data_IF_709492786808
#
_entry.id   IF_709492786808
#
_cell.length_a   1.000
_cell.length_b   1.000
_cell.length_c   1.000
_cell.angle_alpha   90.00
_cell.angle_beta   90.00
_cell.angle_gamma   90.00
#
_symmetry.space_group_name_H-M   'P 1'
#
loop_
_entity.id
_entity.type
_entity.pdbx_description
1 polymer ?
#
# COMPACT_ATOMS: atom_id res chain seq x y z
N UNK A 1 6.71 13.04 -87.90
CA UNK A 1 5.25 12.89 -86.94
C UNK A 1 4.97 11.32 -88.03
N UNK A 2 5.41 10.69 -87.98
CA UNK A 2 6.26 10.10 -87.24
C UNK A 2 6.01 9.23 -86.11
N UNK A 3 6.27 7.96 -85.61
CA UNK A 3 6.72 6.85 -86.31
C UNK A 3 7.00 5.43 -85.39
N UNK A 4 7.26 4.64 -85.93
CA UNK A 4 6.75 3.23 -85.12
C UNK A 4 8.55 2.11 -84.88
N UNK A 5 7.72 1.44 -83.73
CA UNK A 5 8.91 0.05 -83.77
C UNK A 5 9.31 0.16 -82.08
N UNK A 6 9.69 -1.08 -81.44
CA UNK A 6 9.83 -2.26 -81.21
C UNK A 6 11.50 -2.31 -80.39
N UNK A 7 12.22 -2.97 -79.39
CA UNK A 7 11.69 -4.50 -79.18
C UNK A 7 11.83 -5.43 -77.84
N UNK A 8 11.25 -6.13 -77.55
CA UNK A 8 11.92 -7.29 -76.61
C UNK A 8 12.07 -7.21 -75.03
N UNK A 9 11.91 -8.66 -74.34
CA UNK A 9 11.64 -8.85 -73.30
C UNK A 9 13.41 -9.90 -72.55
N UNK A 10 13.71 -9.74 -71.60
CA UNK A 10 14.54 -10.14 -70.44
C UNK A 10 14.58 -10.50 -69.24
N UNK A 11 14.47 -11.82 -68.37
CA UNK A 11 14.21 -11.82 -67.24
C UNK A 11 15.70 -12.12 -66.90
N UNK A 12 16.12 -11.86 -65.75
CA UNK A 12 17.62 -12.00 -64.92
C UNK A 12 16.71 -13.23 -63.52
N UNK A 13 17.32 -14.77 -64.10
CA UNK A 13 17.72 -15.27 -63.08
C UNK A 13 18.97 -15.48 -62.24
N UNK A 14 19.46 -15.59 -60.88
CA UNK A 14 20.84 -16.26 -60.83
C UNK A 14 21.01 -17.00 -60.20
N UNK A 15 21.38 -17.76 -60.33
CA UNK A 15 21.43 -19.26 -59.47
C UNK A 15 23.46 -19.34 -58.89
N UNK A 16 23.05 -19.50 -57.77
CA UNK A 16 24.84 -19.84 -57.14
C UNK A 16 26.00 -19.88 -57.46
N UNK A 17 26.80 -19.36 -56.23
CA UNK A 17 27.91 -19.81 -55.72
C UNK A 17 28.63 -19.65 -54.32
N UNK A 18 27.89 -20.73 -53.78
CA UNK A 18 28.79 -21.48 -52.37
C UNK A 18 29.54 -20.17 -51.66
N UNK A 19 29.24 -20.12 -50.56
CA UNK A 19 29.39 -19.88 -49.10
C UNK A 19 29.50 -20.64 -48.63
N UNK A 20 30.65 -21.60 -47.68
CA UNK A 20 30.72 -22.57 -46.46
C UNK A 20 29.50 -22.80 -45.74
N UNK A 21 29.50 -24.01 -44.70
CA UNK A 21 29.23 -24.15 -43.71
C UNK A 21 29.95 -23.55 -42.66
N UNK A 22 29.82 -22.66 -42.05
CA UNK A 22 30.62 -22.34 -41.07
C UNK A 22 29.39 -22.05 -39.81
N UNK A 23 29.65 -23.73 -39.46
CA UNK A 23 29.13 -24.09 -38.08
C UNK A 23 29.28 -23.51 -37.28
N UNK A 24 28.90 -22.32 -36.92
CA UNK A 24 28.82 -21.29 -35.40
C UNK A 24 27.78 -22.48 -34.54
N UNK A 25 27.96 -22.88 -33.65
CA UNK A 25 27.39 -22.79 -32.54
C UNK A 25 26.66 -21.61 -31.88
N UNK A 26 25.70 -20.68 -31.93
CA UNK A 26 25.12 -19.86 -31.56
C UNK A 26 25.15 -20.60 -30.22
N UNK A 27 26.14 -20.52 -29.21
CA UNK A 27 26.41 -20.79 -27.66
C UNK A 27 25.42 -19.84 -27.26
N UNK A 28 23.87 -19.99 -26.71
CA UNK A 28 22.83 -18.93 -25.85
C UNK A 28 23.89 -19.28 -24.63
N UNK A 29 24.89 -18.62 -24.31
CA UNK A 29 25.51 -17.98 -23.33
C UNK A 29 24.07 -17.15 -22.47
N UNK A 30 23.59 -18.27 -21.87
CA UNK A 30 22.40 -17.73 -21.12
C UNK A 30 23.58 -16.53 -20.00
N UNK A 31 23.33 -15.41 -20.23
CA UNK A 31 24.21 -14.34 -19.54
C UNK A 31 23.46 -14.42 -18.19
N UNK A 32 24.24 -15.44 -17.22
CA UNK A 32 23.79 -15.16 -16.32
C UNK A 32 24.14 -14.23 -15.02
N UNK A 33 22.96 -13.30 -15.56
CA UNK A 33 23.24 -11.60 -14.46
C UNK A 33 23.18 -12.36 -13.12
N UNK A 34 24.74 -12.51 -12.36
CA UNK A 34 24.69 -12.56 -11.08
C UNK A 34 24.29 -11.13 -10.16
N UNK A 35 23.19 -11.55 -10.21
CA UNK A 35 22.19 -10.24 -9.14
C UNK A 35 22.79 -10.03 -7.72
N UNK A 36 23.70 -10.96 -7.57
CA UNK A 36 23.98 -10.97 -5.59
C UNK A 36 25.12 -9.77 -6.13
N UNK A 37 25.73 -9.00 -6.88
CA UNK A 37 26.60 -8.24 -7.59
C UNK A 37 25.96 -7.12 -8.36
N UNK A 38 24.51 -7.22 -7.97
CA UNK A 38 23.91 -5.77 -9.11
C UNK A 38 23.64 -4.52 -8.11
N UNK A 39 23.25 -4.90 -7.14
CA UNK A 39 23.57 -3.63 -6.39
C UNK A 39 24.46 -3.33 -5.53
N UNK A 40 25.84 -3.93 -5.28
CA UNK A 40 26.97 -3.30 -4.88
C UNK A 40 27.46 -2.05 -6.18
N UNK A 41 27.38 -2.28 -7.25
CA UNK A 41 28.25 -1.58 -8.49
C UNK A 41 27.00 -0.39 -8.87
N UNK A 42 25.52 -0.10 -8.16
CA UNK A 42 24.80 0.97 -8.09
C UNK A 42 25.41 2.39 -7.42
N UNK A 43 25.06 3.21 -8.70
CA UNK A 43 25.41 4.88 -8.02
C UNK A 43 24.34 4.73 -7.56
N UNK A 44 24.27 5.57 -5.74
CA UNK A 44 22.66 5.76 -5.21
C UNK A 44 22.12 7.12 -5.94
N UNK A 45 22.81 8.09 -6.21
CA UNK A 45 22.59 9.15 -6.98
C UNK A 45 21.26 9.28 -8.39
N UNK A 46 22.39 7.78 -9.37
CA UNK A 46 21.58 7.51 -10.41
C UNK A 46 20.18 6.62 -9.97
N UNK A 47 20.28 6.02 -9.29
CA UNK A 47 19.29 5.10 -7.80
C UNK A 47 18.00 6.18 -7.95
N UNK A 48 18.44 6.97 -7.45
CA UNK A 48 17.36 8.23 -6.93
C UNK A 48 16.48 8.44 -8.29
N UNK A 49 16.93 8.73 -9.56
CA UNK A 49 16.60 8.74 -10.80
C UNK A 49 15.59 7.77 -11.26
N UNK A 50 16.29 6.47 -11.17
CA UNK A 50 15.46 5.78 -11.64
C UNK A 50 13.68 5.08 -10.78
N UNK A 51 14.18 5.00 -9.53
CA UNK A 51 13.13 5.03 -8.65
C UNK A 51 12.07 6.00 -8.97
N UNK A 52 11.86 7.36 -9.31
CA UNK A 52 11.38 8.43 -9.39
C UNK A 52 10.81 8.36 -11.01
N UNK A 53 11.17 7.26 -11.74
CA UNK A 53 10.03 6.84 -12.80
C UNK A 53 9.64 5.71 -12.80
N UNK A 54 9.23 5.41 -11.79
CA UNK A 54 8.82 3.77 -11.31
C UNK A 54 7.77 4.23 -10.29
N UNK A 55 6.83 4.85 -10.78
CA UNK A 55 5.65 5.39 -9.74
C UNK A 55 4.04 4.62 -9.85
N UNK A 56 4.53 3.57 -11.00
CA UNK A 56 3.17 2.66 -11.28
C UNK A 56 3.72 1.47 -12.41
N UNK A 57 3.74 0.45 -11.98
CA UNK A 57 4.01 -0.84 -12.97
C UNK A 57 2.18 -1.58 -13.17
N UNK A 58 1.79 -0.85 -14.45
CA UNK A 58 0.46 -1.65 -14.85
C UNK A 58 0.51 -3.36 -15.02
N UNK A 59 1.95 -3.99 -14.75
CA UNK A 59 2.06 -5.42 -15.02
C UNK A 59 2.11 -5.95 -13.91
N UNK A 60 1.21 -6.75 -13.31
CA UNK A 60 1.38 -7.81 -12.20
C UNK A 60 2.46 -8.36 -11.97
N UNK A 61 2.90 -9.30 -13.21
CA UNK A 61 3.97 -10.09 -12.98
C UNK A 61 5.80 -8.94 -12.82
N UNK A 62 5.47 -8.20 -14.14
CA UNK A 62 6.49 -7.39 -13.77
C UNK A 62 6.56 -6.39 -12.33
N UNK A 63 5.68 -6.20 -11.92
CA UNK A 63 5.62 -5.18 -10.49
C UNK A 63 5.61 -6.97 -9.46
N UNK A 64 5.65 -7.81 -9.90
CA UNK A 64 6.18 -8.96 -8.43
C UNK A 64 7.07 -9.01 -8.77
N UNK A 65 8.00 -9.23 -10.00
CA UNK A 65 9.64 -9.55 -10.07
C UNK A 65 10.32 -8.25 -9.57
N UNK A 66 9.84 -6.73 -9.77
CA UNK A 66 10.36 -5.75 -9.26
C UNK A 66 10.68 -6.04 -7.81
N UNK A 67 9.33 -5.55 -7.20
CA UNK A 67 9.30 -5.81 -5.60
C UNK A 67 10.40 -7.16 -4.99
N UNK A 68 10.11 -8.38 -6.39
CA UNK A 68 10.93 -9.14 -5.62
C UNK A 68 12.42 -8.97 -5.25
N UNK A 69 13.27 -8.48 -6.57
CA UNK A 69 14.45 -7.66 -7.00
C UNK A 69 14.88 -6.78 -5.57
N UNK A 70 13.66 -6.06 -4.85
CA UNK A 70 13.77 -4.81 -4.11
C UNK A 70 13.79 -5.61 -2.63
N UNK A 71 13.78 -6.97 -2.39
CA UNK A 71 13.57 -7.90 -1.59
C UNK A 71 14.54 -8.88 -1.41
N UNK A 72 14.83 -9.75 -2.25
CA UNK A 72 16.11 -10.80 -2.36
C UNK A 72 17.52 -10.20 -2.91
N UNK A 73 17.79 -9.50 -2.01
CA UNK A 73 19.33 -9.30 -2.71
C UNK A 73 20.22 -9.70 -1.20
N UNK A 74 21.59 -9.53 -1.43
CA UNK A 74 22.35 -9.34 -0.75
C UNK A 74 23.38 -8.46 -0.69
N UNK A 75 23.43 -7.64 0.45
CA UNK A 75 24.37 -6.50 0.62
C UNK A 75 25.32 -6.03 1.83
N UNK A 76 26.64 -5.89 2.14
CA UNK A 76 27.17 -5.37 2.72
C UNK A 76 26.56 -4.14 3.53
N UNK A 77 25.69 -4.04 4.54
CA UNK A 77 25.43 -2.83 5.02
C UNK A 77 26.47 -2.13 6.48
N UNK A 78 27.46 -2.77 6.42
CA UNK A 78 28.35 -2.00 6.81
C UNK A 78 29.49 -0.79 5.96
N UNK A 79 29.04 -0.92 4.41
CA UNK A 79 29.00 0.25 4.03
C UNK A 79 28.14 1.32 3.78
N UNK A 80 28.30 2.65 3.95
CA UNK A 80 27.79 3.87 3.89
C UNK A 80 26.75 3.80 2.74
N UNK A 81 27.77 3.67 1.70
CA UNK A 81 27.17 3.61 -0.10
C UNK A 81 25.92 2.64 0.14
N UNK A 82 26.40 1.31 0.59
CA UNK A 82 25.25 0.34 0.66
C UNK A 82 23.55 0.76 1.54
N UNK A 83 24.19 1.16 3.23
CA UNK A 83 23.43 1.49 3.39
C UNK A 83 22.29 2.42 2.96
N UNK A 84 23.17 3.70 1.73
CA UNK A 84 22.23 4.46 1.54
C UNK A 84 21.07 3.93 0.20
N UNK A 85 21.94 2.75 -0.40
CA UNK A 85 20.85 1.66 -1.66
C UNK A 85 19.93 1.28 -0.43
N UNK A 86 20.12 0.98 0.74
CA UNK A 86 19.50 0.06 1.55
C UNK A 86 17.96 1.07 1.96
N UNK A 87 18.46 2.38 2.31
CA UNK A 87 17.78 3.54 2.45
C UNK A 87 16.40 3.12 1.22
N UNK A 88 17.05 3.66 -0.03
CA UNK A 88 16.05 3.69 -0.71
C UNK A 88 15.70 2.81 -1.27
N UNK A 89 15.89 1.65 -0.95
CA UNK A 89 15.12 0.37 -1.50
C UNK A 89 13.97 0.24 -0.43
N UNK A 90 13.89 0.41 0.66
CA UNK A 90 12.75 0.63 1.44
C UNK A 90 11.94 1.51 1.01
N UNK A 91 12.34 2.90 1.16
CA UNK A 91 11.67 4.08 0.85
C UNK A 91 10.79 3.75 -0.59
N UNK A 92 11.00 2.96 -1.66
CA UNK A 92 10.46 2.48 -2.62
C UNK A 92 9.33 1.30 -2.48
N UNK A 93 9.72 0.76 -1.85
CA UNK A 93 8.68 -0.43 -1.34
C UNK A 93 7.57 0.51 -0.43
N UNK A 94 8.03 1.55 0.62
CA UNK A 94 6.80 2.11 0.97
C UNK A 94 6.54 2.32 -0.42
N UNK A 95 6.62 3.69 -1.09
CA UNK A 95 6.36 4.37 -1.93
C UNK A 95 5.60 3.18 -2.89
N UNK A 96 5.87 1.90 -3.02
CA UNK A 96 4.34 0.80 -3.76
C UNK A 96 3.28 0.37 -2.89
N UNK A 97 3.26 1.03 -1.71
CA UNK A 97 2.30 -0.11 -0.80
C UNK A 97 3.24 -1.10 0.02
N UNK A 98 4.37 -1.17 -0.47
CA UNK A 98 4.61 -2.61 0.36
C UNK A 98 5.18 -2.66 1.70
N UNK A 99 4.40 -1.85 2.85
CA UNK A 99 5.07 -1.59 3.95
C UNK A 99 5.03 -2.85 4.36
N UNK A 100 4.45 -4.22 4.76
CA UNK A 100 4.75 -5.26 5.31
C UNK A 100 6.65 -5.97 4.40
N UNK A 101 6.72 -5.48 3.36
CA UNK A 101 8.22 -6.14 2.82
C UNK A 101 9.29 -5.19 3.35
N UNK A 102 9.01 -3.76 3.25
CA UNK A 102 9.52 -3.00 4.15
C UNK A 102 10.17 -3.27 5.70
N UNK A 103 8.75 -3.34 6.10
CA UNK A 103 9.21 -3.96 7.61
C UNK A 103 9.83 -4.98 7.64
N UNK A 104 9.83 -5.92 6.89
CA UNK A 104 10.46 -7.07 7.14
C UNK A 104 12.00 -7.05 6.93
N UNK A 105 12.35 -6.11 6.05
CA UNK A 105 13.62 -5.55 5.88
C UNK A 105 14.24 -4.49 6.85
N UNK A 106 13.87 -3.89 7.44
CA UNK A 106 14.39 -2.90 8.72
C UNK A 106 14.59 -3.88 9.92
N UNK A 107 13.23 -5.26 10.02
CA UNK A 107 13.81 -6.30 11.20
C UNK A 107 14.44 -6.91 11.16
N UNK A 108 15.06 -7.56 10.06
CA UNK A 108 16.41 -8.61 9.57
C UNK A 108 17.90 -7.42 9.60
N UNK A 109 18.04 -6.46 10.05
CA UNK A 109 19.21 -5.41 9.37
C UNK A 109 19.23 -4.75 10.92
N UNK A 110 20.58 -5.05 11.31
CA UNK A 110 20.64 -3.88 12.45
C UNK A 110 21.70 -2.75 12.13
N UNK A 111 20.35 -1.15 12.58
CA UNK A 111 20.52 0.09 11.79
C UNK A 111 21.37 0.69 13.21
N UNK A 112 22.23 0.86 13.73
CA UNK A 112 23.21 1.63 14.57
C UNK A 112 23.52 2.49 14.52
N UNK A 113 22.35 4.43 14.84
CA UNK A 113 22.82 5.13 14.55
C UNK A 113 22.76 5.94 12.77
N UNK A 114 22.00 5.06 12.05
CA UNK A 114 21.52 5.49 11.05
C UNK A 114 20.60 6.87 10.90
N UNK A 115 20.91 7.52 9.65
CA UNK A 115 20.23 8.88 9.99
C UNK A 115 18.92 8.91 9.08
N UNK A 116 18.55 7.94 8.86
CA UNK A 116 17.29 7.74 8.61
C UNK A 116 16.46 6.62 9.48
N UNK A 117 16.74 6.71 10.86
CA UNK A 117 16.54 6.41 12.05
C UNK A 117 14.85 6.77 12.03
N UNK A 118 14.36 7.91 12.09
CA UNK A 118 13.14 8.22 12.74
C UNK A 118 12.28 7.79 11.12
N UNK A 119 12.68 7.58 9.82
CA UNK A 119 11.99 6.94 9.03
C UNK A 119 11.61 5.95 9.33
N UNK A 120 12.81 4.76 9.66
CA UNK A 120 12.44 3.39 9.98
C UNK A 120 11.42 3.45 10.96
N UNK A 121 11.77 3.79 12.03
CA UNK A 121 10.84 3.74 13.63
C UNK A 121 9.26 4.52 13.28
N UNK A 122 9.14 5.23 12.06
CA UNK A 122 7.55 5.82 11.83
C UNK A 122 7.70 4.40 10.88
N UNK A 123 8.14 3.75 10.38
CA UNK A 123 7.54 2.38 9.04
C UNK A 123 6.87 1.84 10.65
N UNK A 124 7.95 0.96 11.54
CA UNK A 124 7.43 0.11 12.29
C UNK A 124 5.98 0.43 12.86
N UNK A 125 5.89 1.21 13.57
CA UNK A 125 4.75 1.74 13.72
C UNK A 125 3.48 1.74 12.67
N UNK A 126 3.44 2.39 11.71
CA UNK A 126 2.63 2.57 10.58
C UNK A 126 2.55 0.96 10.17
N UNK A 127 3.27 0.16 10.52
CA UNK A 127 2.75 -1.26 10.34
C UNK A 127 1.80 -1.78 10.65
N UNK A 128 2.64 -1.57 11.89
CA UNK A 128 1.79 -2.11 13.45
C UNK A 128 0.51 -1.94 13.26
N UNK A 129 -0.04 -0.25 13.07
CA UNK A 129 -1.23 -0.09 13.36
C UNK A 129 -1.93 -0.35 12.20
N UNK A 130 -1.36 -0.30 10.86
CA UNK A 130 -1.71 -1.02 9.66
C UNK A 130 -2.66 -2.36 9.66
N UNK A 131 -2.00 -2.95 10.27
CA UNK A 131 -1.90 -4.70 10.79
C UNK A 131 -2.98 -5.22 11.62
N UNK A 132 -3.11 -3.61 12.70
CA UNK A 132 -4.24 -4.25 14.14
C UNK A 132 -3.35 -4.72 15.11
N UNK A 133 -1.95 -4.78 15.19
CA UNK A 133 -1.26 -5.32 16.00
C UNK A 133 -0.90 -4.05 17.47
N UNK A 134 -1.86 -3.77 18.05
CA UNK A 134 -1.69 -2.85 18.62
C UNK A 134 -0.92 -2.93 20.20
N UNK A 135 -1.24 -3.83 20.61
CA UNK A 135 -0.07 -4.60 21.01
C UNK A 135 1.17 -4.40 21.56
N UNK A 136 1.45 -5.12 20.33
CA UNK A 136 3.00 -4.84 19.65
C UNK A 136 3.84 -3.14 19.37
N UNK A 137 2.59 -2.75 18.59
CA UNK A 137 2.72 -0.48 18.54
C UNK A 137 2.69 -0.36 19.85
N UNK A 138 2.26 -0.62 21.02
CA UNK A 138 2.42 -0.25 22.32
C UNK A 138 3.40 -0.76 23.38
N UNK A 139 4.23 -1.65 22.71
CA UNK A 139 5.09 -1.95 23.10
C UNK A 139 6.03 -1.57 22.83
N UNK A 140 6.39 -0.89 21.44
CA UNK A 140 7.41 -0.70 20.44
C UNK A 140 7.62 0.81 21.08
N UNK A 141 6.05 1.73 21.17
CA UNK A 141 6.54 3.07 21.68
C UNK A 141 7.36 3.15 22.59
N UNK A 142 7.17 1.89 23.70
CA UNK A 142 8.15 2.61 24.81
C UNK A 142 9.26 2.33 24.77
N UNK A 143 10.12 1.15 23.63
CA UNK A 143 11.40 0.97 23.08
C UNK A 143 11.74 2.51 22.54
N UNK A 144 10.61 3.60 21.86
CA UNK A 144 11.00 4.62 21.29
C UNK A 144 11.02 5.59 22.55
N UNK A 145 10.43 5.69 23.38
CA UNK A 145 10.10 7.01 24.27
C UNK A 145 11.73 6.58 25.63
N UNK A 146 12.25 5.07 25.46
CA UNK A 146 13.31 5.11 26.12
C UNK A 146 14.95 5.46 25.48
N UNK A 147 14.69 5.75 24.13
CA UNK A 147 15.28 6.42 23.36
C UNK A 147 15.05 7.46 23.09
N UNK A 148 14.38 8.39 23.60
CA UNK A 148 14.44 9.73 23.83
C UNK A 148 13.68 10.42 21.93
N UNK A 149 12.89 9.29 21.00
CA UNK A 149 12.83 9.58 19.62
C UNK A 149 12.24 10.46 19.55
N UNK A 150 12.15 11.56 18.43
CA UNK A 150 11.17 12.12 18.52
C UNK A 150 10.52 11.97 17.01
N UNK A 151 9.59 11.68 16.64
CA UNK A 151 8.87 11.38 15.26
C UNK A 151 8.31 12.70 14.76
N UNK A 152 7.58 12.75 13.46
CA UNK A 152 7.19 14.31 12.99
C UNK A 152 5.86 13.94 13.72
N UNK A 153 5.34 15.22 13.75
CA UNK A 153 4.04 15.83 13.59
C UNK A 153 3.29 15.05 15.12
N UNK A 154 4.28 14.74 16.70
CA UNK A 154 3.90 14.48 17.68
C UNK A 154 3.11 12.96 17.69
N UNK A 155 3.88 12.04 16.59
CA UNK A 155 3.03 10.92 16.89
C UNK A 155 3.56 9.85 17.84
N UNK A 156 5.15 9.91 18.52
CA UNK A 156 5.15 9.44 19.41
C UNK A 156 4.17 9.36 20.91
N UNK A 157 4.48 10.72 21.06
CA UNK A 157 3.63 11.39 21.90
C UNK A 157 1.49 10.80 21.74
N UNK A 158 1.68 10.66 20.59
CA UNK A 158 -0.26 10.65 19.88
C UNK A 158 -0.50 8.84 20.21
N UNK A 159 0.55 8.28 19.91
CA UNK A 159 0.50 6.67 19.79
C UNK A 159 0.73 6.20 21.84
N UNK A 160 1.54 7.00 22.27
CA UNK A 160 1.29 6.97 23.98
C UNK A 160 -0.15 7.56 24.18
N UNK A 161 -0.53 8.53 24.56
CA UNK A 161 -2.15 8.73 24.74
C UNK A 161 -3.44 7.68 24.23
N UNK A 162 -3.28 7.38 22.80
CA UNK A 162 -3.95 6.37 22.37
C UNK A 162 -3.45 5.09 23.22
N UNK A 163 -2.10 4.42 23.18
CA UNK A 163 -1.95 2.91 24.23
C UNK A 163 -2.44 3.35 25.73
N UNK A 164 -2.35 4.49 26.01
CA UNK A 164 -2.71 4.88 27.72
C UNK A 164 -4.61 4.50 27.47
N UNK A 165 -5.04 5.25 26.90
CA UNK A 165 -6.66 5.00 26.37
C UNK A 165 -6.93 3.08 26.52
N UNK A 166 -5.87 2.88 25.32
CA UNK A 166 -6.63 1.24 25.60
C UNK A 166 -6.24 0.38 26.50
N UNK A 167 -5.38 0.87 27.35
CA UNK A 167 -4.71 0.49 28.78
C UNK A 167 -5.97 0.81 29.57
N UNK A 168 -7.00 1.99 29.77
CA UNK A 168 -7.80 1.98 30.32
C UNK A 168 -7.32 3.12 31.44
N UNK A 169 -6.02 3.40 31.62
CA UNK A 169 -5.39 4.87 32.01
C UNK A 169 -5.93 5.71 31.43
N UNK A 170 -7.03 6.08 32.00
CA UNK A 170 -7.62 7.27 31.07
C UNK A 170 -6.99 8.76 31.81
N UNK A 171 -6.92 8.78 33.30
CA UNK A 171 -6.47 10.07 33.78
C UNK A 171 -4.86 10.35 33.45
N UNK A 172 -4.14 9.58 33.20
CA UNK A 172 -2.49 9.40 32.84
C UNK A 172 -3.10 9.74 30.98
N UNK A 173 -3.73 9.49 30.32
CA UNK A 173 -3.85 9.82 28.89
C UNK A 173 -4.74 11.40 28.87
N UNK A 174 -5.71 11.30 29.41
CA UNK A 174 -5.72 12.95 29.79
C UNK A 174 -5.22 13.72 30.41
N UNK A 175 -3.91 13.62 31.35
CA UNK A 175 -2.87 14.63 31.35
C UNK A 175 -1.79 14.66 30.56
N UNK A 176 -1.12 13.62 29.47
CA UNK A 176 -0.55 13.63 28.39
C UNK A 176 -1.01 14.09 27.31
N UNK A 177 -2.39 14.28 26.94
CA UNK A 177 -3.10 14.90 26.12
C UNK A 177 -3.18 16.28 26.02
N UNK A 178 -3.38 16.86 27.53
CA UNK A 178 -3.61 18.59 28.08
C UNK A 178 -1.70 19.18 27.99
N UNK A 179 -0.92 18.54 28.26
CA UNK A 179 0.60 18.86 27.58
C UNK A 179 0.59 18.43 26.46
N UNK A 180 0.28 17.48 25.47
CA UNK A 180 0.39 17.57 23.66
C UNK A 180 -0.21 18.67 23.19
N UNK A 181 -1.48 19.54 23.70
CA UNK A 181 -2.34 20.40 23.64
C UNK A 181 -1.77 21.92 23.65
N UNK A 182 -1.01 21.88 24.71
CA UNK A 182 -0.06 22.88 25.25
C UNK A 182 0.95 23.19 24.39
N UNK A 183 1.95 22.19 23.89
CA UNK A 183 2.92 22.09 23.58
C UNK A 183 3.47 22.02 22.09
N UNK A 184 1.74 21.38 20.83
CA UNK A 184 1.98 21.37 19.68
C UNK A 184 1.81 23.02 18.77
N UNK A 185 2.53 22.68 18.19
CA UNK A 185 2.40 24.07 16.98
C UNK A 185 1.45 23.97 15.86
N UNK A 186 0.74 22.79 15.78
CA UNK A 186 -0.26 23.15 15.38
C UNK A 186 -1.11 21.59 15.31
N UNK A 187 -1.97 22.48 16.11
CA UNK A 187 -3.17 21.32 16.65
C UNK A 187 -3.55 19.90 16.24
N UNK A 188 -3.81 18.86 15.94
CA UNK A 188 -4.11 18.28 14.99
C UNK A 188 -5.74 17.64 15.53
N UNK A 189 -6.77 18.75 15.24
CA UNK A 189 -7.80 18.25 15.31
C UNK A 189 -8.70 17.07 14.84
N UNK A 190 -8.11 16.48 14.32
CA UNK A 190 -8.75 15.16 14.02
C UNK A 190 -8.28 14.02 15.03
N UNK A 191 -6.68 13.95 15.25
CA UNK A 191 -6.71 13.33 16.42
C UNK A 191 -7.46 13.68 17.74
N UNK A 192 -8.05 15.13 18.02
CA UNK A 192 -7.97 15.57 19.46
C UNK A 192 -9.91 14.48 19.24
N UNK A 193 -10.29 14.87 17.56
CA UNK A 193 -11.85 14.79 17.68
C UNK A 193 -11.88 12.95 18.16
N UNK A 194 -11.31 12.53 17.51
CA UNK A 194 -11.19 11.10 17.94
C UNK A 194 -10.94 10.42 19.13
N UNK A 195 -9.72 11.11 19.39
CA UNK A 195 -9.44 10.46 21.18
C UNK A 195 -11.18 11.16 22.13
N UNK A 196 -11.22 12.27 21.57
CA UNK A 196 -12.92 12.62 22.35
C UNK A 196 -13.56 11.84 22.48
N UNK A 197 -13.89 11.18 21.23
CA UNK A 197 -15.35 10.06 20.84
C UNK A 197 -14.76 8.66 21.76
N UNK A 198 -13.28 8.60 21.79
CA UNK A 198 -12.81 7.24 22.69
C UNK A 198 -12.98 7.35 23.89
N UNK A 199 -12.52 8.32 24.58
CA UNK A 199 -13.13 8.73 25.88
C UNK A 199 -14.48 9.12 26.13
N UNK A 200 -15.19 9.51 25.44
CA UNK A 200 -16.58 10.00 25.22
C UNK A 200 -17.61 9.15 24.78
N UNK A 201 -17.57 7.96 24.82
CA UNK A 201 -18.43 7.61 23.97
C UNK A 201 -19.78 7.15 24.12
N UNK A 202 -20.12 7.92 22.95
CA UNK A 202 -21.86 7.56 23.28
C UNK A 202 -22.66 6.58 22.94
N UNK A 203 -24.31 7.09 23.83
CA UNK A 203 -25.05 6.02 23.91
C UNK A 203 -25.09 5.42 22.15
N UNK A 204 -25.40 3.94 22.24
CA UNK A 204 -26.06 4.01 21.09
C UNK A 204 -26.98 4.31 19.73
N UNK A 205 -27.60 5.25 20.12
CA UNK A 205 -28.74 5.87 19.58
C UNK A 205 -28.48 7.69 18.74
N UNK A 206 -27.13 7.99 19.08
CA UNK A 206 -26.26 8.87 18.50
C UNK A 206 -25.45 8.46 16.99
N UNK A 207 -25.73 8.31 16.17
CA UNK A 207 -24.65 8.47 14.79
C UNK A 207 -24.00 9.24 14.96
N UNK A 208 -22.74 9.54 15.44
CA UNK A 208 -21.31 10.14 15.50
C UNK A 208 -20.77 9.57 14.42
N UNK A 209 -20.71 10.51 13.11
CA UNK A 209 -19.81 10.51 12.19
C UNK A 209 -18.55 12.00 11.75
N UNK A 210 -17.86 11.06 11.80
CA UNK A 210 -16.20 11.83 12.00
C UNK A 210 -15.76 11.99 10.47
N UNK A 211 -15.42 12.78 9.68
CA UNK A 211 -14.95 12.76 8.49
C UNK A 211 -13.16 13.10 8.51
N UNK A 212 -12.47 13.20 7.50
CA UNK A 212 -11.15 13.12 7.48
C UNK A 212 -10.95 14.59 7.04
N UNK A 213 -10.43 15.90 7.77
CA UNK A 213 -9.98 16.98 7.58
C UNK A 213 -9.10 17.35 5.79
N UNK A 214 -8.66 18.57 5.80
CA UNK A 214 -8.26 18.80 4.70
C UNK A 214 -6.60 18.70 4.92
N UNK A 215 -6.24 18.91 6.16
CA UNK A 215 -5.49 19.23 6.31
C UNK A 215 -4.98 18.38 7.96
N UNK A 216 -5.02 16.69 7.46
CA UNK A 216 -5.11 15.55 8.15
C UNK A 216 -3.40 15.53 7.82
N UNK A 217 -2.85 14.79 8.95
CA UNK A 217 -1.15 14.21 9.17
C UNK A 217 -0.77 13.31 8.42
N UNK A 218 -0.33 12.94 7.32
CA UNK A 218 -0.10 11.85 6.42
C UNK A 218 0.26 10.60 7.23
N UNK A 219 1.41 10.81 7.82
CA UNK A 219 2.13 10.00 8.99
C UNK A 219 1.40 9.58 10.12
N UNK A 220 0.13 9.93 10.36
CA UNK A 220 -0.82 9.75 11.60
C UNK A 220 -2.03 8.72 10.67
N UNK A 221 -1.83 8.45 9.48
CA UNK A 221 -3.20 8.01 8.57
C UNK A 221 -3.52 6.55 9.53
N UNK A 222 -2.59 5.73 9.64
CA UNK A 222 -2.97 4.73 10.49
C UNK A 222 -3.11 3.96 11.73
N UNK A 223 -2.62 5.49 12.44
CA UNK A 223 -2.81 5.07 14.20
C UNK A 223 -4.15 5.86 13.92
N UNK A 224 -4.69 6.53 12.90
CA UNK A 224 -5.92 7.55 12.60
C UNK A 224 -6.60 6.15 12.46
N UNK A 225 -6.73 5.42 11.15
CA UNK A 225 -7.03 4.24 11.40
C UNK A 225 -7.48 2.99 12.16
N UNK A 226 -6.46 3.60 12.75
CA UNK A 226 -6.40 2.50 14.58
C UNK A 226 -7.42 2.62 15.26
N UNK A 227 -7.48 4.16 15.61
CA UNK A 227 -8.11 4.63 16.12
C UNK A 227 -9.89 4.73 16.09
N UNK A 228 -9.93 5.04 14.47
CA UNK A 228 -11.33 4.65 14.23
C UNK A 228 -11.82 3.18 14.16
N UNK A 229 -11.36 2.33 14.12
CA UNK A 229 -11.45 1.07 14.51
C UNK A 229 -12.01 0.99 15.84
N UNK A 230 -11.19 0.89 16.80
CA UNK A 230 -11.45 1.33 18.53
C UNK A 230 -12.85 1.97 18.39
N UNK A 231 -12.88 3.21 18.00
CA UNK A 231 -14.53 3.77 18.14
C UNK A 231 -15.46 3.46 17.16
N UNK A 232 -15.35 2.17 16.37
CA UNK A 232 -16.38 1.56 15.66
C UNK A 232 -16.58 2.71 14.64
N UNK A 233 -15.68 3.67 14.06
CA UNK A 233 -16.49 4.68 13.35
C UNK A 233 -16.25 4.03 11.65
N UNK A 234 -16.91 4.59 10.67
CA UNK A 234 -16.58 4.30 9.41
C UNK A 234 -15.40 4.70 9.08
N UNK A 235 -14.65 3.85 7.76
CA UNK A 235 -13.37 4.45 7.18
C UNK A 235 -13.84 5.35 5.95
N UNK A 236 -13.73 6.21 5.44
CA UNK A 236 -14.07 6.49 4.55
C UNK A 236 -13.22 6.65 3.24
N UNK A 237 -13.33 6.50 2.12
CA UNK A 237 -13.28 6.47 0.59
C UNK A 237 -11.85 7.19 0.38
N UNK A 238 -11.52 8.52 1.23
CA UNK A 238 -10.17 9.06 1.32
C UNK A 238 -9.30 8.21 2.26
N UNK A 239 -9.48 6.96 2.84
CA UNK A 239 -8.57 6.21 3.54
C UNK A 239 -7.54 5.26 2.23
N UNK A 240 -8.69 4.94 1.65
CA UNK A 240 -8.86 4.24 0.25
C UNK A 240 -7.87 4.46 -0.89
N UNK A 241 -8.01 5.68 -1.04
CA UNK A 241 -7.21 6.75 -1.86
C UNK A 241 -5.28 7.18 -1.29
N UNK A 242 -5.44 7.27 0.08
CA UNK A 242 -4.12 7.26 0.64
C UNK A 242 -3.40 6.08 0.19
N UNK A 243 -3.64 5.10 0.83
CA UNK A 243 -2.93 3.58 0.89
C UNK A 243 -3.71 2.62 0.39
N UNK A 244 -4.34 2.07 -0.71
CA UNK A 244 -5.43 1.37 -1.09
C UNK A 244 -4.50 0.19 -0.92
N UNK A 245 -3.07 0.09 -0.48
CA UNK A 245 -2.26 -1.31 -0.57
C UNK A 245 -3.02 -1.90 1.18
N UNK A 246 -2.52 -0.87 2.28
CA UNK A 246 -2.65 -1.09 3.62
C UNK A 246 -3.71 -0.53 4.29
N UNK A 247 -4.36 0.08 3.37
CA UNK A 247 -5.62 1.21 4.13
C UNK A 247 -6.80 -0.29 3.85
N UNK A 248 -6.95 -1.39 2.52
CA UNK A 248 -8.36 -1.80 2.19
C UNK A 248 -8.65 -2.43 3.13
N UNK A 249 -7.66 -3.90 3.77
CA UNK A 249 -8.00 -4.35 4.99
C UNK A 249 -8.99 -3.52 6.07
N UNK A 250 -8.12 -2.71 6.70
CA UNK A 250 -9.42 -1.96 8.20
C UNK A 250 -10.53 -1.58 7.29
N UNK A 251 -10.65 -1.39 6.16
CA UNK A 251 -12.06 -1.14 5.13
C UNK A 251 -12.36 -1.94 5.37
N UNK A 252 -12.51 -3.30 5.02
CA UNK A 252 -13.26 -4.71 4.47
C UNK A 252 -13.55 -5.05 6.09
N UNK A 253 -12.62 -4.78 7.06
CA UNK A 253 -13.74 -5.67 7.93
C UNK A 253 -14.14 -4.47 9.11
N UNK A 254 -14.16 -2.99 8.74
CA UNK A 254 -15.08 -2.59 9.70
C UNK A 254 -16.42 -2.20 9.17
N UNK A 255 -17.24 -2.84 10.41
CA UNK A 255 -18.58 -3.16 9.76
C UNK A 255 -19.59 -1.95 10.01
N UNK A 256 -18.81 -0.57 10.37
CA UNK A 256 -19.30 0.80 10.85
C UNK A 256 -19.12 0.86 8.87
N UNK A 257 -18.08 0.46 8.25
CA UNK A 257 -17.89 1.57 7.16
C UNK A 257 -19.22 0.63 5.84
N UNK A 258 -19.48 1.39 5.12
CA UNK A 258 -20.17 1.38 4.29
C UNK A 258 -20.30 0.42 3.09
N UNK A 259 -20.88 -1.12 2.91
CA UNK A 259 -20.72 -2.32 1.93
C UNK A 259 -20.55 -1.90 0.99
N UNK A 260 -20.92 -1.02 -0.11
CA UNK A 260 -20.66 -0.45 -1.01
C UNK A 260 -18.94 -0.24 -1.02
N UNK A 261 -18.59 0.65 -0.18
CA UNK A 261 -17.11 1.18 0.25
C UNK A 261 -16.26 -0.45 0.67
N UNK A 262 -16.77 -1.22 1.14
CA UNK A 262 -15.91 -1.99 1.82
C UNK A 262 -15.57 -3.10 0.09
N UNK A 263 -16.81 -3.40 -0.49
CA UNK A 263 -16.82 -3.74 -2.02
C UNK A 263 -15.45 -3.51 -2.47
N UNK A 264 -15.55 -1.93 -2.37
CA UNK A 264 -14.32 -1.36 -3.43
C UNK A 264 -12.91 -1.66 -3.22
N UNK A 265 -12.98 -1.77 -1.89
CA UNK A 265 -11.69 -1.88 -1.15
C UNK A 265 -11.59 -3.97 -0.93
N UNK A 266 -12.19 -4.84 -1.07
CA UNK A 266 -12.17 -5.69 -1.29
C UNK A 266 -11.71 -5.76 -2.85
N UNK A 267 -12.17 -5.21 -3.60
CA UNK A 267 -11.73 -5.32 -5.22
C UNK A 267 -10.28 -4.80 -5.21
N UNK A 268 -9.77 -3.72 -4.80
CA UNK A 268 -8.89 -3.21 -5.04
C UNK A 268 -7.90 -4.33 -4.12
N UNK A 269 -8.14 -4.55 -3.21
CA UNK A 269 -7.16 -5.95 -1.93
C UNK A 269 -6.90 -7.07 -3.16
N UNK A 270 -8.55 -7.48 -3.87
CA UNK A 270 -8.09 -8.48 -4.65
C UNK A 270 -7.17 -8.98 -5.83
N UNK A 271 -7.19 -7.68 -6.27
CA UNK A 271 -6.40 -7.15 -7.68
C UNK A 271 -5.09 -7.31 -7.20
N UNK A 272 -4.56 -7.05 -6.37
CA UNK A 272 -3.19 -6.52 -5.76
C UNK A 272 -3.10 -8.08 -4.82
N UNK A 273 -3.76 -9.09 -4.81
CA UNK A 273 -3.46 -10.54 -4.40
C UNK A 273 -3.04 -10.42 -2.50
N UNK A 274 -4.03 -9.11 -1.91
CA UNK A 274 -4.32 -8.74 -0.67
C UNK A 274 -5.03 -9.70 0.01
N UNK A 275 -6.08 -10.69 -0.81
CA UNK A 275 -7.48 -10.76 -0.04
C UNK A 275 -7.45 -12.27 -0.97
N UNK A 276 -7.54 -13.22 -0.84
CA UNK A 276 -7.86 -14.05 -1.34
C UNK A 276 -9.19 -14.22 -2.20
N UNK A 277 -10.09 -14.76 -3.73
CA UNK A 277 -11.35 -15.45 -4.14
C UNK A 277 -12.30 -15.61 -3.10
N UNK A 278 -12.27 -16.19 -2.04
CA UNK A 278 -13.44 -16.69 -1.61
C UNK A 278 -13.58 -15.44 -0.64
N UNK A 279 -12.81 -14.85 0.37
CA UNK A 279 -12.86 -13.56 0.69
C UNK A 279 -14.18 -12.29 0.20
N UNK A 280 -13.52 -12.35 -0.80
CA UNK A 280 -14.04 -11.14 -2.04
C UNK A 280 -15.55 -12.32 -2.39
N UNK A 281 -15.77 -13.20 -2.26
CA UNK A 281 -17.18 -14.26 -2.75
C UNK A 281 -18.31 -14.14 -1.33
N UNK A 282 -17.33 -14.10 -0.05
CA UNK A 282 -18.19 -13.54 0.75
C UNK A 282 -18.71 -12.17 1.28
N UNK A 283 -18.01 -11.82 0.80
CA UNK A 283 -18.51 -10.15 0.98
C UNK A 283 -19.74 -9.94 0.07
N UNK A 284 -19.44 -10.30 -1.32
CA UNK A 284 -20.36 -10.11 -2.66
C UNK A 284 -22.28 -10.74 -2.26
N UNK A 285 -21.32 -12.05 -1.29
CA UNK A 285 -22.67 -13.20 -0.88
C UNK A 285 -23.33 -12.08 0.93
N UNK A 286 -22.79 -11.01 1.34
CA UNK A 286 -23.60 -10.11 2.34
C UNK A 286 -24.14 -9.36 1.80
N UNK A 287 -24.35 -8.71 0.65
CA UNK A 287 -25.36 -8.09 0.29
C UNK A 287 -26.56 -8.51 0.42
N UNK A 288 -27.45 -8.20 0.78
CA UNK A 288 -29.20 -8.21 1.22
C UNK A 288 -29.93 -7.92 0.24
N UNK A 289 -29.96 -8.59 -0.96
CA UNK A 289 -30.90 -8.43 -1.87
C UNK A 289 -31.64 -9.58 -2.20
N UNK A 290 -32.85 -9.39 -2.17
CA UNK A 290 -34.53 -9.73 -1.56
C UNK A 290 -34.72 -10.38 -3.11
N UNK A 291 -36.11 -11.31 -2.60
CA UNK A 291 -36.69 -12.20 -4.17
C UNK A 291 -36.97 -11.61 -5.30
N UNK A 292 -37.24 -10.21 -4.89
CA UNK A 292 -37.85 -9.25 -5.89
C UNK A 292 -36.78 -8.61 -6.65
N UNK A 293 -35.42 -8.44 -6.09
CA UNK A 293 -34.48 -7.74 -6.80
C UNK A 293 -33.87 -9.17 -7.64
N UNK A 294 -33.67 -10.21 -6.71
CA UNK A 294 -33.12 -11.12 -7.73
C UNK A 294 -34.01 -11.98 -8.94
N UNK A 295 -35.34 -11.49 -9.13
CA UNK A 295 -36.27 -11.81 -9.82
C UNK A 295 -36.24 -10.88 -11.01
N UNK A 296 -36.70 -9.77 -10.72
CA UNK A 296 -36.44 -8.50 -11.76
C UNK A 296 -34.85 -7.87 -12.20
N UNK A 297 -34.04 -8.53 -13.26
CA UNK A 297 -33.01 -7.99 -13.20
C UNK A 297 -32.72 -6.81 -13.61
N UNK A 298 -33.66 -6.33 -14.52
CA UNK A 298 -33.92 -4.91 -15.48
C UNK A 298 -34.06 -3.96 -14.53
N UNK A 299 -34.98 -3.97 -13.93
CA UNK A 299 -35.37 -2.77 -12.80
C UNK A 299 -34.52 -2.91 -11.29
N UNK A 300 -33.79 -4.04 -11.10
CA UNK A 300 -32.76 -3.98 -9.91
C UNK A 300 -31.36 -3.17 -10.78
N UNK A 301 -30.76 -3.65 -12.06
CA UNK A 301 -30.16 -3.05 -12.51
C UNK A 301 -30.13 -1.12 -12.73
N UNK A 302 -31.30 -0.87 -12.89
CA UNK A 302 -31.68 0.56 -12.93
C UNK A 302 -31.50 1.41 -11.90
N UNK A 303 -32.11 0.35 -11.02
CA UNK A 303 -31.90 1.43 -9.39
C UNK A 303 -30.54 1.18 -8.85
N UNK A 304 -29.68 -0.07 -9.09
CA UNK A 304 -28.11 0.49 -9.33
C UNK A 304 -27.72 1.04 -9.60
N UNK A 305 -27.93 2.01 -10.50
CA UNK A 305 -27.14 2.64 -11.57
C UNK A 305 -26.06 3.48 -11.04
N UNK A 306 -25.19 3.45 -11.62
CA UNK A 306 -24.00 4.18 -10.90
C UNK A 306 -22.97 3.57 -9.36
N UNK A 307 -23.63 2.30 -8.91
CA UNK A 307 -23.13 1.64 -8.00
C UNK A 307 -22.30 0.30 -8.60
N UNK A 308 -21.42 0.73 -8.96
CA UNK A 308 -20.80 -0.69 -9.96
C UNK A 308 -20.50 -1.51 -8.99
N UNK A 309 -19.71 -1.56 -7.56
CA UNK A 309 -19.43 -2.22 -6.78
C UNK A 309 -20.61 -3.45 -6.21
N UNK A 310 -21.78 -2.52 -5.96
CA UNK A 310 -23.21 -3.76 -6.12
C UNK A 310 -23.80 -3.87 -7.08
N UNK A 311 -23.60 -3.63 -8.41
CA UNK A 311 -23.83 -4.56 -9.43
C UNK A 311 -23.35 -5.26 -9.93
N UNK A 312 -21.35 -5.34 -9.42
CA UNK A 312 -20.88 -6.77 -9.48
C UNK A 312 -21.44 -8.14 -8.55
N UNK A 313 -21.70 -7.33 -6.92
CA UNK A 313 -21.87 -8.38 -5.90
C UNK A 313 -23.61 -8.81 -6.28
N UNK A 314 -24.47 -8.28 -7.46
CA UNK A 314 -25.69 -8.74 -8.02
C UNK A 314 -25.50 -9.83 -8.93
N UNK A 315 -24.39 -9.62 -9.62
CA UNK A 315 -24.50 -9.90 -10.78
C UNK A 315 -23.65 -11.46 -10.31
N UNK A 316 -22.60 -11.73 -9.20
CA UNK A 316 -22.46 -12.64 -8.14
C UNK A 316 -22.98 -13.66 -7.67
N UNK A 317 -24.60 -13.07 -7.37
CA UNK A 317 -25.38 -13.75 -6.62
C UNK A 317 -26.00 -13.99 -7.40
N UNK A 318 -26.78 -13.51 -9.08
CA UNK A 318 -27.41 -13.94 -10.12
C UNK A 318 -26.93 -15.72 -10.54
N UNK A 319 -25.50 -15.21 -10.36
CA UNK A 319 -25.10 -17.03 -11.61
C UNK A 319 -24.68 -18.12 -10.35
N UNK A 320 -24.70 -18.12 -9.06
CA UNK A 320 -25.04 -19.11 -7.96
C UNK A 320 -26.16 -19.34 -7.30
#
# INVERSE_FOLDING_TARGET
TEEESITEEESITEEESIIEEDNSSIDNEEVKIDASNFWEGIDPDRLKIYFKNIDSINSSTLYNEFVKLLTDFNLDINNSKNNEILFLIIKKLVDLGEIQKAYNLIKSIQLPNDENLIFYKTLELNFLFSTYQLNEACELKDDFNLQELKLPNYYLEKADIFCLVMEEKLDEANLLNSILVETEVNNDQYFQDLLNIILNPKNDNEKVSLTLTKDYFEDLIFLYSAMLRIAELPLTEKFLQIDPNNLSIPIILSNATELELRIKAANKAYLNNLISIESLAALYQSVDFNSDQLNNPLETLEKLQNQNELIMAYFFQLAN
#
